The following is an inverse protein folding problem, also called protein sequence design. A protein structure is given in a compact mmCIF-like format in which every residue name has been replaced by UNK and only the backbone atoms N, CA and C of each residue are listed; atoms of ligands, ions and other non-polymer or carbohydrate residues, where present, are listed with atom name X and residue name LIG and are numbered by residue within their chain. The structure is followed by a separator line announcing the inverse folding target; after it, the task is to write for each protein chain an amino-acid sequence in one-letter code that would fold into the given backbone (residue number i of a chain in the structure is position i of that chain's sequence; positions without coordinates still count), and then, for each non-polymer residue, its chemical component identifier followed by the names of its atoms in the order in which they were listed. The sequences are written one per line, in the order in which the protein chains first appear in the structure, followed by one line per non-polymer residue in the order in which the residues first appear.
data_IF_425720898249
#
_entry.id   IF_425720898249
#
_cell.length_a   1.000
_cell.length_b   1.000
_cell.length_c   1.000
_cell.angle_alpha   90.00
_cell.angle_beta   90.00
_cell.angle_gamma   90.00
#
_symmetry.space_group_name_H-M   'P 1'
#
loop_
_entity.id
_entity.type
_entity.pdbx_description
1 polymer ?
#
# COMPACT_ATOMS: atom_id res chain seq x y z
N UNK A 1 -32.33 -14.48 -31.43
CA UNK A 1 -31.01 -14.47 -31.07
C UNK A 1 -30.70 -12.99 -30.47
N UNK A 2 -30.88 -12.68 -29.55
CA UNK A 2 -30.72 -10.97 -28.98
C UNK A 2 -29.19 -11.22 -29.34
N UNK A 3 -29.02 -9.89 -29.95
CA UNK A 3 -27.86 -9.25 -29.65
C UNK A 3 -27.71 -8.84 -28.41
N UNK A 4 -26.42 -8.87 -27.58
CA UNK A 4 -26.64 -8.20 -26.46
C UNK A 4 -25.86 -6.40 -26.92
N UNK A 5 -26.71 -5.49 -27.31
CA UNK A 5 -26.75 -4.26 -27.32
C UNK A 5 -25.58 -4.17 -26.41
N UNK A 6 -24.26 -3.92 -26.50
CA UNK A 6 -23.18 -3.48 -25.89
C UNK A 6 -23.41 -1.46 -26.31
N UNK A 7 -23.38 -0.80 -25.22
CA UNK A 7 -23.44 0.45 -25.14
C UNK A 7 -22.10 1.22 -24.60
N UNK A 8 -20.98 1.53 -25.35
CA UNK A 8 -20.20 2.28 -25.30
C UNK A 8 -20.24 3.70 -24.86
N UNK A 9 -19.67 3.78 -23.74
CA UNK A 9 -20.03 5.05 -23.13
C UNK A 9 -18.81 5.66 -22.53
N UNK A 10 -18.52 7.34 -22.90
CA UNK A 10 -17.32 7.37 -22.41
C UNK A 10 -17.17 8.24 -21.07
N UNK A 11 -16.21 7.51 -20.53
CA UNK A 11 -15.84 8.12 -18.85
C UNK A 11 -14.56 8.50 -18.86
N UNK A 12 -14.84 9.55 -18.12
CA UNK A 12 -13.40 10.37 -17.66
C UNK A 12 -12.86 10.01 -16.04
N UNK A 13 -11.81 9.81 -16.20
CA UNK A 13 -11.22 9.15 -14.81
C UNK A 13 -10.18 10.09 -14.31
N UNK A 14 -10.20 10.53 -12.65
CA UNK A 14 -9.31 10.57 -12.94
C UNK A 14 -8.13 10.16 -11.37
N UNK A 15 -7.24 10.05 -11.42
CA UNK A 15 -6.44 9.67 -10.38
C UNK A 15 -5.12 10.52 -9.94
N UNK A 16 -4.53 10.52 -8.98
CA UNK A 16 -3.57 10.75 -7.66
C UNK A 16 -2.68 9.83 -7.97
N UNK A 17 -1.56 10.30 -8.10
CA UNK A 17 -0.50 9.08 -7.85
C UNK A 17 0.80 9.37 -6.52
N UNK A 18 0.90 8.22 -5.94
CA UNK A 18 2.06 8.14 -4.89
C UNK A 18 3.37 8.19 -5.80
N UNK A 19 3.74 8.77 -7.01
CA UNK A 19 5.15 8.63 -7.57
C UNK A 19 5.71 6.85 -7.34
N UNK A 20 5.42 6.21 -7.40
CA UNK A 20 6.33 4.58 -7.69
C UNK A 20 5.42 3.53 -8.40
N UNK A 21 4.04 4.10 -8.48
CA UNK A 21 3.39 2.60 -9.63
C UNK A 21 3.14 3.79 -10.83
N UNK A 22 3.33 2.52 -11.64
CA UNK A 22 3.66 2.78 -12.89
C UNK A 22 2.40 1.70 -14.22
N UNK A 23 1.81 0.96 -13.71
CA UNK A 23 0.63 0.34 -14.19
C UNK A 23 -0.44 0.69 -13.52
N UNK A 24 -1.41 0.93 -14.26
CA UNK A 24 -2.95 2.13 -13.51
C UNK A 24 -3.95 0.98 -14.35
N UNK A 25 -4.89 0.73 -13.26
CA UNK A 25 -6.43 0.18 -14.05
C UNK A 25 -7.31 0.98 -13.94
N UNK A 26 -8.02 0.76 -15.28
CA UNK A 26 -9.42 1.52 -14.99
C UNK A 26 -10.49 0.73 -13.73
N UNK A 27 -11.07 1.74 -13.07
CA UNK A 27 -11.76 0.64 -11.85
C UNK A 27 -13.34 -0.16 -12.25
N UNK A 28 -13.45 0.41 -13.77
CA UNK A 28 -14.42 -0.67 -14.70
C UNK A 28 -13.54 -1.98 -15.36
N UNK A 29 -12.53 -1.99 -15.07
CA UNK A 29 -12.35 -3.95 -15.18
C UNK A 29 -12.28 -4.40 -16.70
N UNK A 30 -12.61 -5.31 -16.65
CA UNK A 30 -13.21 -5.77 -18.05
C UNK A 30 -13.61 -4.89 -18.99
N UNK A 31 -14.82 -4.46 -18.20
CA UNK A 31 -15.76 -3.55 -19.19
C UNK A 31 -15.32 -2.60 -19.44
N UNK A 32 -14.15 -1.95 -19.25
CA UNK A 32 -13.55 -1.03 -19.47
C UNK A 32 -12.48 -0.84 -20.65
N UNK A 33 -12.89 -0.09 -21.99
CA UNK A 33 -11.19 0.06 -22.85
C UNK A 33 -11.34 1.71 -22.30
N UNK A 34 -9.23 2.05 -22.12
CA UNK A 34 -8.81 3.00 -21.94
C UNK A 34 -8.25 3.26 -23.43
N UNK A 35 -8.58 4.75 -24.27
CA UNK A 35 -9.10 5.11 -24.93
C UNK A 35 -7.53 6.32 -25.31
N UNK A 36 -7.51 7.23 -24.19
CA UNK A 36 -6.38 7.84 -24.19
C UNK A 36 -6.16 8.41 -22.83
N UNK A 37 -4.70 8.81 -22.43
CA UNK A 37 -4.73 9.48 -21.19
C UNK A 37 -3.79 10.50 -20.90
N UNK A 38 -4.10 11.38 -20.33
CA UNK A 38 -3.54 12.88 -20.49
C UNK A 38 -2.69 13.32 -18.92
N UNK A 39 -2.02 14.29 -19.04
CA UNK A 39 -1.47 14.47 -17.54
C UNK A 39 -1.87 15.75 -16.99
N UNK A 40 -2.75 16.16 -16.32
CA UNK A 40 -3.56 17.26 -15.75
C UNK A 40 -2.39 18.00 -15.11
N UNK A 41 -2.45 19.27 -15.54
CA UNK A 41 -1.46 20.30 -14.72
C UNK A 41 -2.13 21.67 -14.40
N UNK A 42 -1.32 22.68 -13.74
CA UNK A 42 -1.80 23.72 -13.79
C UNK A 42 -2.22 24.84 -15.41
N UNK A 43 -1.19 23.74 -16.54
CA UNK A 43 -1.40 24.81 -17.89
C UNK A 43 -2.57 23.81 -18.57
N UNK A 44 -3.26 22.86 -18.04
CA UNK A 44 -4.27 22.09 -18.45
C UNK A 44 -4.42 20.98 -18.81
N UNK A 45 -4.93 20.05 -19.40
CA UNK A 45 -4.57 18.45 -20.45
C UNK A 45 -3.17 18.41 -21.33
N UNK A 46 -2.60 17.65 -21.14
CA UNK A 46 -1.23 16.83 -22.11
C UNK A 46 -1.11 15.63 -22.13
N UNK A 47 -1.65 15.22 -23.72
CA UNK A 47 -1.08 13.77 -23.93
C UNK A 47 0.27 13.39 -22.99
N UNK A 48 -0.21 12.06 -22.25
CA UNK A 48 1.02 11.28 -21.82
C UNK A 48 1.76 10.52 -22.78
N UNK A 49 3.06 11.30 -23.30
CA UNK A 49 3.60 10.70 -23.99
C UNK A 49 4.53 8.84 -22.94
N UNK A 50 4.60 8.18 -23.87
CA UNK A 50 5.03 6.98 -23.86
C UNK A 50 4.16 6.11 -23.02
N UNK A 51 2.91 5.71 -22.79
CA UNK A 51 1.56 5.19 -22.36
C UNK A 51 1.61 3.83 -23.01
N UNK A 52 1.48 2.71 -22.53
CA UNK A 52 0.78 1.94 -23.30
C UNK A 52 -0.71 1.17 -22.58
N UNK A 53 -1.58 1.61 -23.44
CA UNK A 53 -2.48 0.98 -22.91
C UNK A 53 -3.11 -0.45 -23.23
N UNK A 54 -3.69 -0.87 -22.28
CA UNK A 54 -3.97 -2.32 -22.84
C UNK A 54 -5.36 -2.95 -22.08
N UNK A 55 -6.05 -2.75 -22.91
CA UNK A 55 -7.82 -2.56 -22.47
C UNK A 55 -8.07 -1.62 -21.18
N UNK A 56 -8.30 -2.37 -20.28
CA UNK A 56 -8.10 -1.68 -18.73
C UNK A 56 -7.11 -0.91 -18.24
N UNK A 57 -5.92 -1.93 -18.96
CA UNK A 57 -4.58 -1.21 -18.13
C UNK A 57 -3.64 -0.11 -18.69
N UNK A 58 -3.38 0.88 -18.02
CA UNK A 58 -2.15 1.62 -18.40
C UNK A 58 -0.88 1.69 -18.27
N UNK A 59 0.05 1.64 -19.01
CA UNK A 59 1.91 1.54 -17.78
C UNK A 59 2.43 2.41 -18.73
N UNK A 60 2.61 3.12 -17.82
CA UNK A 60 3.77 4.23 -18.05
C UNK A 60 5.22 4.31 -18.32
N UNK A 61 5.90 4.51 -19.05
CA UNK A 61 6.97 4.61 -19.40
C UNK A 61 7.99 4.80 -18.25
N UNK A 62 7.37 6.09 -17.38
CA UNK A 62 8.34 6.60 -16.54
C UNK A 62 7.57 6.77 -15.40
N UNK A 63 7.83 6.48 -13.98
CA UNK A 63 7.42 6.79 -13.11
C UNK A 63 6.43 8.44 -12.89
N UNK A 64 5.24 8.75 -12.49
CA UNK A 64 4.85 10.06 -12.25
C UNK A 64 5.35 10.75 -11.30
N UNK A 65 5.46 12.07 -11.62
CA UNK A 65 6.15 12.76 -10.11
C UNK A 65 5.02 12.72 -9.07
N UNK A 66 5.26 12.36 -7.59
CA UNK A 66 4.26 12.61 -6.48
C UNK A 66 3.06 13.75 -6.55
N UNK A 67 1.97 13.23 -6.47
CA UNK A 67 0.90 14.25 -6.61
C UNK A 67 0.49 14.45 -7.88
N UNK A 68 1.05 13.88 -8.96
CA UNK A 68 1.01 14.57 -10.40
C UNK A 68 -0.72 13.85 -11.10
N UNK A 69 -1.63 14.54 -11.56
CA UNK A 69 -2.95 13.77 -11.79
C UNK A 69 -2.75 13.87 -13.13
N UNK A 70 -3.36 11.90 -13.27
CA UNK A 70 -3.40 11.25 -14.75
C UNK A 70 -4.68 11.64 -14.63
N UNK A 71 -5.38 12.11 -15.93
CA UNK A 71 -6.27 11.61 -16.72
C UNK A 71 -6.90 10.85 -17.53
N UNK A 72 -8.07 10.06 -17.59
CA UNK A 72 -7.95 9.13 -18.60
C UNK A 72 -9.31 8.90 -19.35
N UNK A 73 -9.76 9.36 -20.62
CA UNK A 73 -10.96 8.94 -20.97
C UNK A 73 -11.04 7.41 -21.76
N UNK A 74 -12.00 6.46 -21.32
CA UNK A 74 -12.28 5.36 -21.65
C UNK A 74 -13.57 5.33 -21.88
N UNK A 75 -13.79 4.23 -22.46
CA UNK A 75 -14.93 3.79 -23.00
C UNK A 75 -15.11 2.66 -21.99
N UNK A 76 -16.47 2.63 -21.37
CA UNK A 76 -16.87 1.43 -20.81
C UNK A 76 -18.21 0.72 -21.67
N UNK A 77 -18.35 -0.40 -21.63
CA UNK A 77 -18.98 -1.22 -22.37
C UNK A 77 -19.96 -1.53 -20.93
N UNK A 78 -21.21 -0.43 -21.42
CA UNK A 78 -22.45 -0.88 -20.29
C UNK A 78 -23.53 -2.05 -20.99
N UNK A 79 -24.03 -3.13 -20.31
CA UNK A 79 -24.79 -3.67 -20.93
C UNK A 79 -25.82 -2.91 -21.12
N UNK A 80 -26.36 -2.66 -22.96
CA UNK A 80 -27.29 -1.89 -22.44
C UNK A 80 -28.62 -2.65 -22.15
N UNK A 81 -28.89 -1.59 -20.72
CA UNK A 81 -31.00 -2.46 -20.53
C UNK A 81 -30.98 -2.99 -21.89
N UNK A 82 -31.74 -4.33 -21.77
CA UNK A 82 -32.92 -4.30 -22.35
C UNK A 82 -33.85 -3.65 -22.37
N UNK A 83 -34.46 -3.47 -23.51
CA UNK A 83 -35.39 -2.17 -23.82
C UNK A 83 -36.79 -3.60 -22.88
N UNK A 84 -36.70 -3.14 -21.50
CA UNK A 84 -37.52 -4.06 -20.74
C UNK A 84 -38.85 -3.10 -21.01
N UNK A 85 -39.23 -2.26 -21.82
CA UNK A 85 -40.60 -1.71 -22.20
C UNK A 85 -41.11 -3.07 -23.20
N UNK A 86 -42.40 -2.97 -23.54
CA UNK A 86 -42.86 -3.69 -24.40
C UNK A 86 -43.18 -3.12 -26.02
N UNK A 87 -42.99 -3.76 -26.72
CA UNK A 87 -43.18 -3.27 -28.23
C UNK A 87 -43.95 -2.35 -28.82
N UNK A 88 -45.33 -1.98 -27.94
CA UNK A 88 -46.14 -0.71 -27.79
C UNK A 88 -45.61 0.49 -27.36
N UNK A 89 -44.85 0.66 -26.50
CA UNK A 89 -44.46 1.26 -25.47
C UNK A 89 -44.09 2.92 -26.62
N UNK A 90 -44.69 3.77 -26.06
CA UNK A 90 -44.94 5.23 -26.70
C UNK A 90 -43.50 6.02 -26.61
N UNK A 91 -42.93 7.31 -27.29
CA UNK A 91 -41.76 7.81 -27.49
C UNK A 91 -41.55 8.64 -26.46
N UNK A 92 -42.49 8.84 -25.13
CA UNK A 92 -42.62 9.55 -24.02
C UNK A 92 -42.07 8.32 -23.32
N UNK A 93 -42.57 7.31 -23.06
CA UNK A 93 -41.88 5.74 -22.30
C UNK A 93 -40.45 5.54 -22.26
N UNK A 94 -40.47 5.38 -23.74
CA UNK A 94 -39.12 5.41 -24.37
C UNK A 94 -37.67 6.19 -23.70
N UNK A 95 -38.41 7.89 -23.85
CA UNK A 95 -37.66 8.93 -23.99
C UNK A 95 -37.52 8.32 -21.79
N UNK A 96 -38.39 8.51 -20.80
CA UNK A 96 -38.36 8.25 -19.83
C UNK A 96 -37.34 7.21 -19.03
N UNK A 97 -37.59 6.28 -19.75
CA UNK A 97 -36.95 4.62 -19.51
C UNK A 97 -35.41 5.43 -19.82
N UNK A 98 -34.77 6.00 -20.92
CA UNK A 98 -33.36 5.95 -20.81
C UNK A 98 -33.12 7.06 -19.78
N UNK A 99 -34.18 8.40 -19.73
CA UNK A 99 -33.94 9.36 -18.28
C UNK A 99 -33.49 8.82 -16.88
N UNK A 100 -34.49 7.76 -16.79
CA UNK A 100 -34.16 7.09 -15.54
C UNK A 100 -32.89 5.96 -15.31
N UNK A 101 -32.36 5.29 -16.67
CA UNK A 101 -31.26 4.12 -16.49
C UNK A 101 -30.08 5.49 -16.58
N UNK A 102 -29.94 6.72 -16.96
CA UNK A 102 -28.80 7.30 -17.05
C UNK A 102 -28.58 7.99 -15.84
N UNK A 103 -28.62 7.38 -14.28
CA UNK A 103 -28.22 7.55 -13.37
C UNK A 103 -27.84 6.67 -12.90
N UNK A 104 -26.67 6.19 -13.37
CA UNK A 104 -25.74 4.74 -12.72
C UNK A 104 -24.67 5.14 -11.84
N UNK A 105 -25.35 4.73 -10.17
CA UNK A 105 -24.66 4.98 -9.38
C UNK A 105 -23.23 4.48 -9.80
N UNK A 106 -22.22 5.55 -9.58
CA UNK A 106 -20.60 5.07 -9.33
C UNK A 106 -20.02 4.62 -8.28
N UNK A 107 -20.96 3.47 -7.81
CA UNK A 107 -20.03 2.88 -6.87
C UNK A 107 -19.64 1.49 -7.06
N UNK A 108 -18.53 1.32 -7.15
CA UNK A 108 -17.76 -0.31 -7.20
C UNK A 108 -17.76 -0.99 -6.04
N UNK A 109 -18.98 -1.45 -5.80
CA UNK A 109 -19.16 -2.51 -4.84
C UNK A 109 -17.86 -3.24 -4.35
N UNK A 110 -17.54 -3.86 -5.44
CA UNK A 110 -16.55 -5.24 -5.67
C UNK A 110 -15.34 -4.24 -4.81
N UNK A 111 -15.11 -3.03 -5.52
CA UNK A 111 -14.12 -2.80 -4.78
C UNK A 111 -13.61 -2.36 -2.77
N UNK A 112 -14.80 -2.72 -2.26
CA UNK A 112 -15.37 -2.33 -0.68
C UNK A 112 -14.86 -3.26 -0.36
N UNK A 113 -14.57 -4.90 -0.67
CA UNK A 113 -14.39 -5.96 -0.06
C UNK A 113 -12.78 -6.23 -0.53
N UNK A 114 -12.19 -5.49 -0.98
CA UNK A 114 -10.56 -5.55 -1.57
C UNK A 114 -9.66 -4.08 -0.81
N UNK A 115 -8.84 -4.88 0.01
CA UNK A 115 -7.94 -4.09 0.86
C UNK A 115 -7.10 -2.96 -0.57
N UNK A 116 -6.76 -3.24 -1.75
CA UNK A 116 -5.73 -2.82 -2.30
C UNK A 116 -7.15 -1.54 -3.07
N UNK A 117 -7.91 -1.89 -3.23
CA UNK A 117 -8.79 -0.85 -4.08
C UNK A 117 -9.88 -0.48 -3.43
N UNK A 118 -10.08 -0.49 -1.91
CA UNK A 118 -11.32 0.01 -0.97
C UNK A 118 -10.73 1.55 -0.75
N UNK A 119 -11.62 2.53 -1.09
CA UNK A 119 -11.65 3.97 -0.69
C UNK A 119 -10.98 4.09 1.23
N UNK A 120 -9.96 4.83 1.02
CA UNK A 120 -9.06 4.86 2.74
C UNK A 120 -10.29 5.03 3.54
N UNK A 121 -10.96 5.95 3.60
CA UNK A 121 -12.44 6.55 4.43
C UNK A 121 -13.00 5.57 4.85
N UNK A 122 -13.38 4.16 4.13
CA UNK A 122 -13.72 3.15 3.76
C UNK A 122 -12.83 1.90 4.84
N UNK A 123 -11.60 2.07 4.77
CA UNK A 123 -10.94 0.76 5.21
C UNK A 123 -11.17 0.99 6.47
N UNK A 124 -11.23 1.46 7.98
CA UNK A 124 -11.58 1.12 8.87
C UNK A 124 -12.96 0.02 8.75
N UNK A 125 -13.60 0.10 8.22
CA UNK A 125 -15.28 -0.77 8.54
C UNK A 125 -14.64 -2.00 7.84
N UNK A 126 -13.72 -2.03 6.89
CA UNK A 126 -13.03 -3.49 5.84
C UNK A 126 -12.14 -4.45 6.68
N UNK A 127 -11.68 -3.14 7.95
CA UNK A 127 -10.59 -4.05 9.02
C UNK A 127 -11.72 -4.93 9.97
N UNK A 128 -12.46 -4.20 10.18
CA UNK A 128 -13.36 -4.67 11.46
C UNK A 128 -14.36 -5.41 10.93
N UNK A 129 -14.84 -5.82 9.68
CA UNK A 129 -15.23 -7.16 8.78
C UNK A 129 -14.54 -7.72 8.87
N UNK A 130 -13.48 -7.79 9.04
CA UNK A 130 -12.08 -8.87 8.65
C UNK A 130 -11.55 -9.13 10.21
N UNK A 131 -12.17 -8.45 11.15
CA UNK A 131 -11.62 -8.61 12.82
C UNK A 131 -10.33 -8.21 13.26
N UNK A 132 -9.89 -7.68 12.07
CA UNK A 132 -9.02 -6.69 12.89
C UNK A 132 -8.89 -6.42 14.38
N UNK A 133 -8.47 -6.82 15.46
CA UNK A 133 -8.86 -5.91 16.47
C UNK A 133 -7.82 -4.33 16.73
N UNK A 134 -7.38 -4.53 16.42
CA UNK A 134 -6.19 -2.87 16.42
C UNK A 134 -6.01 -2.19 15.22
N UNK A 135 -6.58 -0.66 15.15
CA UNK A 135 -6.46 -0.12 14.17
C UNK A 135 -6.14 1.57 14.87
N UNK A 136 -5.26 1.97 14.16
CA UNK A 136 -4.70 3.31 14.43
C UNK A 136 -4.52 4.54 13.12
N UNK A 137 -5.38 5.45 13.63
CA UNK A 137 -5.85 6.61 12.60
C UNK A 137 -3.92 6.79 12.36
N UNK A 138 -2.94 7.32 12.84
CA UNK A 138 -1.97 7.40 12.19
C UNK A 138 -1.00 6.11 11.82
N UNK A 139 -1.06 5.65 11.82
CA UNK A 139 -0.75 3.88 10.85
C UNK A 139 -0.75 4.55 9.38
N UNK A 140 0.32 4.73 8.52
CA UNK A 140 0.68 4.94 7.16
C UNK A 140 -0.79 4.24 6.53
N UNK A 141 -0.64 4.69 5.38
CA UNK A 141 -1.76 3.50 4.54
C UNK A 141 -1.20 2.23 4.20
N UNK A 142 -0.18 2.28 3.93
CA UNK A 142 0.47 1.31 3.25
C UNK A 142 0.27 -0.29 4.04
N UNK A 143 0.38 0.48 5.37
CA UNK A 143 0.65 -0.85 6.98
C UNK A 143 -0.97 -1.31 6.76
N UNK A 144 -1.97 -0.51 6.66
CA UNK A 144 -3.29 -0.15 7.16
C UNK A 144 -4.07 -1.15 6.11
N UNK A 145 -3.75 -1.27 4.86
CA UNK A 145 -4.05 -1.87 3.53
C UNK A 145 -3.18 -3.10 3.56
N UNK A 146 -2.04 -3.60 4.22
CA UNK A 146 -1.12 -5.17 4.07
C UNK A 146 -1.88 -5.71 5.21
N UNK A 147 -2.27 -5.18 6.65
CA UNK A 147 -2.66 -5.33 7.88
C UNK A 147 -4.58 -6.20 6.92
N UNK A 148 -5.04 -5.52 6.72
CA UNK A 148 -5.92 -5.85 6.03
C UNK A 148 -6.07 -6.67 5.10
N UNK A 149 -5.29 -6.76 4.15
CA UNK A 149 -5.15 -7.82 2.99
C UNK A 149 -4.83 -9.54 3.67
N UNK A 150 -3.64 -9.34 4.54
CA UNK A 150 -3.22 -10.50 5.40
C UNK A 150 -3.73 -11.03 6.79
N UNK A 151 -5.14 -10.36 6.89
CA UNK A 151 -5.58 -10.49 8.19
C UNK A 151 -6.60 -12.28 8.25
N UNK A 152 -7.14 -12.41 6.81
CA UNK A 152 -7.85 -13.87 7.37
C UNK A 152 -6.01 -15.08 7.15
N UNK A 153 -5.12 -14.56 6.77
CA UNK A 153 -4.21 -15.41 6.37
C UNK A 153 -3.41 -16.02 7.70
N UNK A 154 -3.54 -14.77 8.71
CA UNK A 154 -3.21 -14.33 10.18
C UNK A 154 -4.19 -15.23 10.96
N UNK A 155 -5.21 -15.25 10.82
CA UNK A 155 -6.70 -15.72 11.79
C UNK A 155 -6.39 -17.32 11.60
N UNK A 156 -6.43 -17.39 10.20
CA UNK A 156 -6.74 -19.07 10.24
C UNK A 156 -4.90 -19.59 11.01
N UNK A 157 -3.83 -19.40 10.99
CA UNK A 157 -3.08 -19.95 11.96
C UNK A 157 -2.25 -19.14 13.21
N UNK A 158 -3.64 -18.51 13.67
CA UNK A 158 -2.97 -17.55 14.74
C UNK A 158 -2.40 -18.90 15.63
N UNK A 159 -1.38 -18.23 16.80
CA UNK A 159 -0.89 -19.22 18.13
C UNK A 159 -0.01 -19.97 16.93
N UNK A 160 1.14 -19.35 16.00
CA UNK A 160 1.57 -20.02 15.24
C UNK A 160 2.98 -19.32 15.36
N UNK A 161 4.05 -19.35 15.57
CA UNK A 161 5.23 -18.80 14.91
C UNK A 161 4.88 -18.30 13.68
N UNK A 162 4.81 -18.81 12.51
CA UNK A 162 4.31 -18.26 11.41
C UNK A 162 3.40 -16.97 11.34
N UNK A 163 2.10 -16.77 12.24
CA UNK A 163 1.24 -15.76 12.10
C UNK A 163 1.79 -14.45 13.22
N UNK A 164 2.80 -14.79 13.87
CA UNK A 164 3.58 -13.73 14.53
C UNK A 164 4.41 -13.10 13.20
N UNK A 165 5.03 -14.02 12.64
CA UNK A 165 5.77 -13.05 11.18
C UNK A 165 5.00 -12.65 10.39
N UNK A 166 4.22 -13.15 9.80
CA UNK A 166 3.06 -12.40 9.46
C UNK A 166 2.47 -10.99 9.89
N UNK A 167 2.23 -11.22 11.24
CA UNK A 167 1.96 -10.13 11.86
C UNK A 167 2.97 -8.75 11.87
N UNK A 168 4.01 -8.97 11.82
CA UNK A 168 5.52 -8.29 12.03
C UNK A 168 5.65 -7.71 10.52
N UNK A 169 5.54 -8.58 9.79
CA UNK A 169 5.58 -8.32 8.35
C UNK A 169 4.66 -7.40 7.64
N UNK A 170 3.37 -7.40 8.09
CA UNK A 170 2.34 -6.62 7.88
C UNK A 170 2.80 -4.91 8.13
N UNK A 171 3.54 -5.12 9.50
CA UNK A 171 4.01 -3.47 10.37
C UNK A 171 5.21 -3.12 9.17
N UNK A 172 5.62 -3.90 8.45
CA UNK A 172 7.13 -3.57 7.53
C UNK A 172 8.33 -4.48 8.38
N UNK A 173 8.05 -4.60 9.34
CA UNK A 173 9.19 -5.52 10.00
C UNK A 173 9.73 -6.69 9.61
N UNK A 174 10.62 -7.11 10.21
CA UNK A 174 10.92 -8.99 10.44
C UNK A 174 11.00 -8.90 11.30
N UNK A 175 10.95 -10.09 11.71
CA UNK A 175 10.88 -11.14 13.48
C UNK A 175 11.71 -12.21 13.14
N UNK A 176 12.89 -12.46 13.76
CA UNK A 176 13.33 -14.12 14.16
C UNK A 176 13.01 -14.19 15.39
N UNK A 177 12.69 -15.28 15.87
CA UNK A 177 11.74 -16.22 16.64
C UNK A 177 12.93 -17.62 16.94
N UNK A 178 13.27 -17.08 18.65
CA UNK A 178 14.18 -18.65 18.83
C UNK A 178 13.18 -18.96 20.37
N UNK A 179 12.64 -20.32 20.11
CA UNK A 179 12.31 -20.68 21.30
C UNK A 179 12.90 -21.15 22.17
N UNK A 180 12.26 -21.38 23.48
CA UNK A 180 13.16 -21.46 24.65
C UNK A 180 13.91 -23.49 24.96
N UNK A 181 13.62 -23.97 23.70
CA UNK A 181 14.46 -25.17 23.84
C UNK A 181 15.40 -25.57 22.47
N UNK A 182 15.37 -23.82 21.82
CA UNK A 182 17.03 -23.86 20.80
C UNK A 182 18.10 -23.01 21.34
N UNK A 183 17.48 -22.45 23.00
CA UNK A 183 18.20 -21.68 23.77
C UNK A 183 19.15 -22.69 24.39
N UNK A 184 20.66 -21.64 24.08
CA UNK A 184 21.92 -22.96 24.96
C UNK A 184 22.75 -22.24 26.37
N UNK A 185 21.94 -22.33 27.12
CA UNK A 185 21.51 -23.15 28.37
C UNK A 185 19.46 -23.39 27.63
N UNK A 186 19.18 -24.04 27.91
CA UNK A 186 16.86 -24.05 27.37
C UNK A 186 16.82 -23.26 28.44
N UNK A 187 15.84 -22.38 27.78
CA UNK A 187 15.36 -21.18 28.65
C UNK A 187 14.06 -21.86 29.06
N UNK A 188 13.18 -20.69 29.96
CA UNK A 188 11.74 -21.28 31.11
C UNK A 188 10.71 -21.94 29.79
N UNK A 189 10.32 -23.00 29.93
CA UNK A 189 9.34 -23.55 29.44
C UNK A 189 7.92 -22.98 28.69
N UNK A 190 7.82 -22.67 27.51
CA UNK A 190 6.76 -21.88 27.04
C UNK A 190 7.36 -20.41 26.72
N UNK A 191 8.53 -20.01 26.60
CA UNK A 191 9.22 -18.68 26.57
C UNK A 191 10.00 -18.62 25.05
N UNK A 192 9.68 -17.77 24.38
CA UNK A 192 10.51 -17.50 23.20
C UNK A 192 11.10 -15.85 22.93
N UNK A 193 12.55 -16.00 22.28
CA UNK A 193 12.79 -14.39 22.08
C UNK A 193 12.32 -14.28 20.74
N UNK A 194 11.92 -12.95 20.41
CA UNK A 194 11.16 -12.25 19.58
C UNK A 194 12.17 -10.95 18.93
N UNK A 195 12.93 -11.31 18.06
CA UNK A 195 14.18 -10.48 17.69
C UNK A 195 13.88 -10.23 16.50
N UNK A 196 13.54 -8.43 16.49
CA UNK A 196 12.69 -7.35 14.89
C UNK A 196 13.73 -6.23 15.10
N UNK A 197 13.24 -6.51 13.97
CA UNK A 197 13.92 -4.97 13.16
C UNK A 197 12.44 -4.66 12.14
N UNK A 198 12.23 -2.69 12.79
CA UNK A 198 11.34 -2.69 11.99
C UNK A 198 11.76 -1.14 11.12
N UNK A 199 11.72 -1.72 9.91
CA UNK A 199 11.95 -0.46 9.22
C UNK A 199 10.79 0.86 9.29
N UNK A 200 10.46 2.12 9.57
CA UNK A 200 10.10 2.60 8.86
C UNK A 200 10.40 3.13 7.61
N UNK A 201 9.38 3.23 6.74
CA UNK A 201 8.75 3.61 5.42
C UNK A 201 10.15 4.81 5.14
N UNK A 202 10.76 5.82 6.18
CA UNK A 202 11.92 6.41 5.78
C UNK A 202 13.04 6.41 6.52
N UNK A 203 13.39 4.92 6.94
CA UNK A 203 14.63 5.10 7.45
C UNK A 203 15.05 5.53 8.59
N UNK A 204 14.14 5.95 9.73
CA UNK A 204 13.83 6.15 11.20
C UNK A 204 13.51 5.24 11.36
N UNK A 205 14.14 5.20 13.00
CA UNK A 205 13.71 4.43 13.99
C UNK A 205 12.45 4.53 14.31
N UNK A 206 11.80 3.29 14.46
CA UNK A 206 10.08 3.05 14.70
C UNK A 206 9.98 3.83 16.02
N UNK A 207 8.74 4.70 16.26
CA UNK A 207 8.45 5.50 17.38
C UNK A 207 8.15 4.41 18.37
N UNK A 208 8.29 5.52 19.51
CA UNK A 208 7.41 4.25 20.88
C UNK A 208 6.59 3.61 20.86
N UNK A 209 5.75 4.24 20.38
CA UNK A 209 4.20 4.62 20.11
C UNK A 209 4.07 3.31 19.09
N UNK A 210 5.14 2.96 18.03
CA UNK A 210 4.51 2.20 16.86
C UNK A 210 5.17 0.79 17.44
N UNK A 211 6.18 0.82 17.79
CA UNK A 211 6.51 -0.91 18.93
C UNK A 211 5.68 -1.29 20.04
N UNK A 212 5.04 0.08 20.63
CA UNK A 212 4.16 -0.92 21.43
C UNK A 212 2.58 -1.37 20.81
N UNK A 213 2.24 -0.53 19.65
CA UNK A 213 1.48 -1.51 18.86
C UNK A 213 1.33 -2.91 18.22
N UNK A 214 2.71 -2.93 17.63
CA UNK A 214 3.54 -4.23 17.11
C UNK A 214 3.66 -5.34 18.97
N UNK A 215 3.93 -4.66 19.99
CA UNK A 215 3.70 -5.43 20.75
C UNK A 215 2.69 -6.07 21.10
N UNK A 216 1.50 -5.00 21.08
CA UNK A 216 0.14 -5.59 21.39
C UNK A 216 -0.43 -6.60 20.39
N UNK A 217 0.06 -6.35 19.12
CA UNK A 217 -0.57 -7.53 17.87
C UNK A 217 -0.12 -8.78 18.07
N UNK A 218 1.50 -8.56 18.55
CA UNK A 218 1.81 -9.55 18.60
C UNK A 218 1.59 -10.84 19.93
N UNK A 219 1.10 -10.07 20.95
CA UNK A 219 0.72 -10.81 22.25
C UNK A 219 -0.85 -10.90 22.39
N UNK A 220 -1.27 -10.57 21.29
CA UNK A 220 -2.99 -11.02 20.62
C UNK A 220 -2.89 -12.14 19.73
N UNK A 221 -1.40 -12.36 19.08
CA UNK A 221 -1.74 -13.28 17.98
C UNK A 221 -0.68 -14.67 18.85
N UNK A 222 0.20 -14.73 19.29
CA UNK A 222 0.85 -15.54 19.97
C UNK A 222 -0.20 -16.44 20.76
N UNK A 223 0.40 -17.98 20.61
CA UNK A 223 -0.15 -18.71 22.22
C UNK A 223 -0.56 -17.81 23.11
N UNK A 224 -1.60 -18.15 24.50
CA UNK A 224 -1.93 -17.52 25.13
C UNK A 224 -1.01 -18.05 26.49
N UNK A 225 -0.70 -19.17 26.39
CA UNK A 225 0.35 -20.00 27.42
C UNK A 225 1.90 -19.20 27.26
N UNK A 226 2.35 -18.79 25.85
CA UNK A 226 3.56 -18.84 25.61
C UNK A 226 3.61 -17.55 25.94
N UNK A 227 4.85 -16.94 26.41
CA UNK A 227 5.65 -15.44 26.87
C UNK A 227 6.96 -15.06 25.96
N UNK A 228 7.00 -13.98 25.61
CA UNK A 228 7.97 -13.57 24.76
C UNK A 228 9.11 -12.47 25.40
N UNK A 229 10.34 -12.27 25.26
CA UNK A 229 11.05 -11.42 25.29
C UNK A 229 11.02 -10.70 23.93
N UNK A 230 11.03 -9.45 23.89
CA UNK A 230 11.27 -8.56 22.59
C UNK A 230 12.59 -7.77 22.39
N UNK A 231 13.33 -7.61 21.56
CA UNK A 231 14.62 -7.05 21.55
C UNK A 231 14.27 -6.72 19.98
N UNK A 232 14.60 -5.16 20.13
CA UNK A 232 14.56 -4.55 19.21
C UNK A 232 16.00 -4.28 18.61
N UNK A 233 16.46 -4.78 16.90
CA UNK A 233 17.68 -4.70 16.87
C UNK A 233 17.49 -3.00 15.84
N UNK A 234 18.56 -2.29 16.24
CA UNK A 234 18.70 -1.08 16.05
C UNK A 234 19.93 -1.04 14.86
N UNK A 235 19.71 -0.59 13.64
CA UNK A 235 20.64 -0.65 12.56
C UNK A 235 21.30 1.04 12.54
N UNK A 236 22.61 1.48 12.55
CA UNK A 236 23.31 2.58 12.64
C UNK A 236 24.43 2.23 11.59
N UNK A 237 24.18 3.05 10.37
CA UNK A 237 24.83 3.30 9.20
C UNK A 237 25.70 4.61 9.67
N UNK A 238 27.52 4.09 10.03
CA UNK A 238 28.37 4.83 10.30
C UNK A 238 29.27 4.78 9.03
N UNK A 239 29.84 6.60 8.84
CA UNK A 239 30.57 6.41 7.99
C UNK A 239 32.14 6.84 8.61
N UNK A 240 33.17 5.89 8.68
CA UNK A 240 34.80 6.17 8.93
C UNK A 240 35.59 7.16 8.32
N UNK A 241 35.54 8.49 8.49
CA UNK A 241 36.49 9.45 8.29
C UNK A 241 37.81 9.35 8.59
N UNK A 242 38.94 9.82 7.70
CA UNK A 242 40.00 9.87 8.13
C UNK A 242 40.56 11.28 8.59
N UNK A 243 41.35 11.73 9.30
CA UNK A 243 41.55 12.83 9.77
C UNK A 243 43.29 12.87 10.01
N UNK A 244 43.66 13.31 8.72
CA UNK A 244 44.91 13.54 8.66
C UNK A 244 45.70 15.08 9.26
N UNK A 245 46.74 14.89 9.90
CA UNK A 245 47.21 15.81 10.63
C UNK A 245 48.68 15.62 10.58
N UNK A 246 48.74 16.96 10.00
CA UNK A 246 50.30 17.21 9.68
C UNK A 246 51.22 18.04 11.07
N UNK A 247 52.02 18.30 11.62
CA UNK A 247 52.54 19.07 12.51
C UNK A 247 54.13 19.51 11.85
N UNK A 248 53.81 20.93 11.96
CA UNK A 248 55.38 21.25 11.49
C UNK A 248 56.44 21.28 12.41
N UNK A 249 57.76 20.60 12.45
CA UNK A 249 58.74 21.35 13.03
C UNK A 249 59.72 22.00 12.26
N UNK A 250 60.01 22.93 12.69
CA UNK A 250 60.62 23.92 12.50
C UNK A 250 62.13 23.84 13.43
N UNK A 251 63.48 23.71 12.71
CA UNK A 251 64.58 23.08 13.45
C UNK A 251 65.32 24.54 13.13
N UNK A 252 65.85 25.68 14.25
CA UNK A 252 66.67 26.27 14.25
C UNK A 252 68.10 26.17 14.76
N UNK A 253 69.08 25.88 13.87
CA UNK A 253 70.85 25.89 14.47
C UNK A 253 70.85 27.17 15.23
N UNK A 254 71.37 27.12 16.37
CA UNK A 254 71.67 28.14 17.24
C UNK A 254 73.32 28.16 16.52
N UNK A 255 73.77 29.31 15.97
CA UNK A 255 75.29 29.24 16.13
C UNK A 255 76.05 29.95 17.53
N UNK A 256 75.99 29.28 18.41
CA UNK A 256 77.21 30.31 19.22
C UNK A 256 78.34 30.88 18.98
N UNK A 257 78.37 32.11 18.98
CA UNK A 257 79.72 32.67 18.55
C UNK A 257 80.32 32.90 20.31
N UNK A 258 81.56 32.32 20.52
CA UNK A 258 82.41 32.65 21.45
C UNK A 258 83.10 33.50 21.06
N UNK A 259 83.38 34.82 21.85
CA UNK A 259 84.62 35.30 22.50
C UNK A 259 84.00 35.92 23.63
#
# INVERSE_FOLDING_TARGET
MNEPSTRLINARLRGAIDGRNRTFRHPGGALASLQAVYRTDARGRQPLQGSVIEGSRVTLATAPAPGEVIDGDAQVVVPSAANLLPTNATHAERALARAIVARPLPVDVTALWDADRCPTALLPWLAWALSVDEWKAYWPEAVKRARVRTAIAIQRRKGTAGSVRDVVAAFGGSVLIREWWQLQPRGAPHTFEAVMTIANQDGQSATAMFVEDVIGEITRTKPVRSHFTFTQGMQADAAIGALAAAHATAFRRLQLIGE
#
